data_IF_288169780971
#
_entry.id   IF_288169780971
#
_cell.length_a   1.000
_cell.length_b   1.000
_cell.length_c   1.000
_cell.angle_alpha   90.00
_cell.angle_beta   90.00
_cell.angle_gamma   90.00
#
_symmetry.space_group_name_H-M   'P 1'
#
loop_
_entity.id
_entity.type
_entity.pdbx_description
1 polymer ?
#
# COMPACT_ATOMS: atom_id res chain seq x y z
N UNK A 1 -9.01 -7.31 5.59
CA UNK A 1 -7.63 -7.77 5.66
C UNK A 1 -6.28 -7.30 6.22
N UNK A 2 -5.56 -7.70 6.83
CA UNK A 2 -4.08 -6.91 7.24
C UNK A 2 -3.02 -7.20 6.36
N UNK A 3 -2.76 -6.73 5.35
CA UNK A 3 -1.20 -7.57 4.01
C UNK A 3 -0.58 -7.27 4.91
N UNK A 4 0.30 -6.29 5.51
CA UNK A 4 1.43 -6.07 6.41
C UNK A 4 1.64 -6.78 8.03
N UNK A 5 0.44 -6.86 8.82
CA UNK A 5 0.58 -7.82 9.51
C UNK A 5 0.37 -9.04 10.05
N UNK A 6 0.23 -9.51 8.39
CA UNK A 6 0.35 -11.07 8.08
C UNK A 6 0.89 -11.21 6.82
N UNK A 7 1.38 -12.59 6.64
CA UNK A 7 1.83 -12.62 5.43
C UNK A 7 1.07 -12.41 4.23
N UNK A 8 1.28 -11.86 3.08
CA UNK A 8 0.91 -11.58 1.78
C UNK A 8 0.00 -13.15 1.39
N UNK A 9 0.91 -14.18 1.71
CA UNK A 9 0.02 -15.62 1.42
C UNK A 9 -0.87 -15.93 1.97
N UNK A 10 -0.58 -15.59 3.25
CA UNK A 10 -2.35 -15.71 4.06
C UNK A 10 -3.41 -14.67 3.95
N UNK A 11 -2.67 -13.75 3.92
CA UNK A 11 -3.93 -12.51 3.40
C UNK A 11 -4.32 -13.64 1.88
N UNK A 12 -4.04 -13.72 0.96
CA UNK A 12 -4.33 -14.15 -0.42
C UNK A 12 -5.41 -15.47 -0.61
N UNK A 13 -4.99 -16.34 0.96
CA UNK A 13 -5.42 -17.59 1.32
C UNK A 13 -6.89 -16.81 1.55
N UNK A 14 -6.96 -16.16 2.29
CA UNK A 14 -8.29 -15.43 3.51
C UNK A 14 -9.00 -14.85 2.64
N UNK A 15 -8.46 -14.36 1.81
CA UNK A 15 -9.23 -13.58 0.64
C UNK A 15 -10.05 -14.58 -0.22
N UNK A 16 -9.38 -15.65 -0.59
CA UNK A 16 -10.06 -16.70 -1.62
C UNK A 16 -11.01 -17.08 -0.94
N UNK A 17 -10.90 -17.59 0.52
CA UNK A 17 -12.06 -18.41 1.21
C UNK A 17 -13.01 -18.06 1.50
N UNK A 18 -12.83 -16.24 1.72
CA UNK A 18 -14.01 -15.45 1.91
C UNK A 18 -14.64 -15.17 0.23
N UNK A 19 -14.06 -15.21 -0.79
CA UNK A 19 -14.81 -15.31 -1.80
C UNK A 19 -15.24 -16.32 -1.92
N UNK A 20 -14.97 -17.60 -2.00
CA UNK A 20 -15.88 -18.80 -2.02
C UNK A 20 -17.21 -19.04 -1.08
N UNK A 21 -16.76 -18.27 0.20
CA UNK A 21 -18.12 -17.92 1.23
C UNK A 21 -19.08 -17.27 0.85
N UNK A 22 -18.97 -16.27 -0.36
CA UNK A 22 -19.71 -14.62 -0.23
C UNK A 22 -19.86 -13.86 0.97
N UNK A 23 -18.22 -13.51 1.79
CA UNK A 23 -17.36 -12.92 2.57
C UNK A 23 -17.33 -11.80 2.04
N UNK A 24 -17.83 -10.50 1.97
CA UNK A 24 -16.79 -9.04 1.70
C UNK A 24 -15.72 -9.52 1.92
N UNK A 25 -14.27 -8.52 1.16
CA UNK A 25 -13.41 -8.17 1.92
C UNK A 25 -12.79 -6.83 1.71
N UNK A 26 -12.19 -6.05 2.42
CA UNK A 26 -11.11 -5.28 2.45
C UNK A 26 -9.90 -5.10 2.95
N UNK A 27 -8.81 -3.93 2.54
CA UNK A 27 -8.20 -4.00 3.33
C UNK A 27 -7.78 -2.61 4.37
N UNK A 28 -7.51 -2.99 5.78
CA UNK A 28 -7.55 -1.92 6.78
C UNK A 28 -6.19 -2.44 7.55
N UNK A 29 -5.36 -1.88 6.78
CA UNK A 29 -3.82 -1.42 7.62
C UNK A 29 -3.74 -0.05 7.91
N UNK A 30 -4.09 0.72 9.05
CA UNK A 30 -4.72 1.78 9.19
C UNK A 30 -3.50 2.96 9.54
N UNK A 31 -2.59 2.38 10.13
CA UNK A 31 -1.62 3.52 10.40
C UNK A 31 -0.33 3.16 9.43
N UNK A 32 -0.06 3.28 8.43
CA UNK A 32 1.33 2.47 7.00
C UNK A 32 1.89 4.16 6.71
N UNK A 33 3.22 3.98 6.57
CA UNK A 33 3.32 4.97 5.69
C UNK A 33 3.86 4.88 4.43
N UNK A 34 3.65 5.90 3.54
CA UNK A 34 3.52 5.83 1.60
C UNK A 34 3.53 4.69 1.08
N UNK A 35 4.41 4.34 1.60
CA UNK A 35 4.94 2.75 0.83
C UNK A 35 4.34 1.87 1.16
N UNK A 36 3.56 1.67 2.21
CA UNK A 36 2.81 0.71 2.58
C UNK A 36 1.86 1.03 2.16
N UNK A 37 1.44 2.28 2.10
CA UNK A 37 -0.34 2.40 1.60
C UNK A 37 -0.20 1.71 0.24
N UNK A 38 0.97 1.92 -0.56
CA UNK A 38 0.95 0.91 -2.04
C UNK A 38 1.35 -0.23 -2.43
N UNK A 39 1.41 -0.82 -1.13
CA UNK A 39 1.30 -2.19 -0.97
C UNK A 39 -0.47 -2.84 -0.51
N UNK A 40 -1.08 -1.95 0.30
CA UNK A 40 -2.15 -2.38 0.74
C UNK A 40 -3.14 -1.95 -0.66
N UNK A 41 -2.55 -0.86 -1.15
CA UNK A 41 -3.31 -0.52 -2.68
C UNK A 41 -3.15 -1.66 -3.62
N UNK A 42 -1.81 -2.69 -3.88
CA UNK A 42 -1.88 -3.61 -4.61
C UNK A 42 -2.65 -5.20 -4.33
N UNK A 43 -3.12 -5.16 -2.89
CA UNK A 43 -3.86 -6.22 -2.64
C UNK A 43 -5.49 -5.67 -2.60
N UNK A 44 -5.66 -4.52 -2.11
CA UNK A 44 -7.08 -3.74 -2.59
C UNK A 44 -7.50 -4.34 -3.77
N UNK A 45 -6.64 -3.36 -4.77
CA UNK A 45 -7.56 -3.32 -6.40
C UNK A 45 -7.51 -4.77 -6.52
N UNK A 46 -7.24 -5.85 -6.05
CA UNK A 46 -7.20 -7.26 -6.72
C UNK A 46 -8.31 -7.96 -5.83
N UNK A 47 -8.85 -7.38 -5.05
CA UNK A 47 -9.95 -7.79 -4.03
C UNK A 47 -11.65 -7.79 -5.06
N UNK A 48 -12.36 -8.49 -4.45
CA UNK A 48 -13.59 -8.51 -5.60
C UNK A 48 -14.19 -6.83 -4.78
N UNK A 49 -15.54 -6.12 -5.69
CA UNK A 49 -15.42 -4.80 -5.57
C UNK A 49 -16.54 -5.01 -3.91
N UNK A 50 -16.38 -4.08 -2.92
CA UNK A 50 -16.77 -4.23 -1.95
C UNK A 50 -18.60 -3.78 -2.24
N UNK A 51 -19.36 -4.54 -1.31
CA UNK A 51 -20.89 -4.01 -1.46
C UNK A 51 -21.42 -2.48 -1.56
N UNK A 52 -21.88 -2.22 -2.29
CA UNK A 52 -22.68 -0.90 -2.31
C UNK A 52 -21.64 -0.09 -2.61
N UNK A 53 -20.73 -0.62 -3.12
CA UNK A 53 -19.38 0.78 -3.42
C UNK A 53 -19.37 0.34 -5.19
N UNK A 54 -20.53 0.01 -6.09
CA UNK A 54 -20.32 -0.20 -6.91
C UNK A 54 -19.37 -1.36 -7.84
N UNK A 55 -18.26 -0.87 -8.64
CA UNK A 55 -17.01 -1.56 -9.07
C UNK A 55 -15.51 -1.35 -8.37
N UNK A 56 -16.12 -0.96 -7.13
CA UNK A 56 -15.03 -0.24 -6.13
C UNK A 56 -14.70 -1.37 -5.09
N UNK A 57 -13.00 -1.28 -4.79
CA UNK A 57 -12.68 -2.10 -3.64
C UNK A 57 -12.48 -1.32 -2.67
N UNK A 58 -12.57 -1.70 -1.27
CA UNK A 58 -12.51 -0.83 -0.43
C UNK A 58 -11.43 -0.98 0.40
N UNK A 59 -10.30 0.37 0.68
CA UNK A 59 -9.24 0.15 1.17
C UNK A 59 -9.04 1.18 2.63
N UNK A 60 -9.32 0.85 3.67
CA UNK A 60 -8.99 1.80 4.82
C UNK A 60 -7.15 2.10 5.11
N UNK A 61 -7.16 3.48 5.11
CA UNK A 61 -5.70 3.95 5.89
C UNK A 61 -5.81 5.06 6.05
N UNK A 62 -5.21 5.90 7.27
CA UNK A 62 -5.24 6.94 8.32
C UNK A 62 -3.94 7.21 8.10
N UNK A 63 -3.17 6.64 7.30
CA UNK A 63 -1.45 7.40 7.74
C UNK A 63 -1.19 8.71 7.71
N UNK A 64 -1.90 9.22 6.66
CA UNK A 64 -1.82 11.26 6.22
C UNK A 64 -2.54 11.72 7.49
N UNK A 65 -3.18 11.36 8.05
CA UNK A 65 -3.78 11.45 9.88
C UNK A 65 -3.14 11.45 11.05
N UNK A 66 -2.30 10.64 10.92
CA UNK A 66 -1.33 10.01 11.67
C UNK A 66 -0.46 10.48 11.92
N UNK A 67 0.76 10.33 10.81
CA UNK A 67 2.12 10.82 10.92
C UNK A 67 2.36 12.29 10.82
N UNK A 68 2.78 13.06 11.75
CA UNK A 68 2.65 14.71 11.59
C UNK A 68 3.57 15.14 10.27
N UNK A 69 4.86 14.03 9.65
CA UNK A 69 5.92 14.52 8.86
C UNK A 69 5.32 13.53 7.33
N UNK A 70 4.19 13.41 7.08
CA UNK A 70 3.25 12.64 6.45
C UNK A 70 3.78 13.24 4.75
N UNK A 71 3.92 14.49 4.46
CA UNK A 71 4.56 14.96 3.33
C UNK A 71 5.54 15.45 3.25
N UNK A 72 6.51 15.27 3.93
CA UNK A 72 8.19 14.36 4.09
C UNK A 72 8.59 13.28 3.74
N UNK A 73 7.26 12.21 4.59
CA UNK A 73 7.89 10.92 3.94
C UNK A 73 7.18 10.88 2.16
N UNK A 74 6.26 11.29 1.84
CA UNK A 74 5.88 11.15 0.58
C UNK A 74 6.90 11.70 -0.58
N UNK A 75 7.96 13.07 0.18
CA UNK A 75 8.98 13.19 -1.12
C UNK A 75 9.82 12.02 -1.06
N UNK A 76 9.84 11.69 -0.29
CA UNK A 76 10.60 10.07 -0.92
C UNK A 76 9.79 9.05 -1.52
N UNK A 77 8.94 9.25 -1.80
CA UNK A 77 7.80 8.28 -2.76
C UNK A 77 8.31 8.15 -4.08
N UNK A 78 9.01 6.98 -4.62
CA UNK A 78 9.71 6.99 -5.92
C UNK A 78 8.84 7.25 -6.89
N UNK A 79 7.53 7.17 -6.31
CA UNK A 79 6.18 7.38 -8.19
C UNK A 79 5.59 8.50 -7.46
N UNK A 80 6.32 9.56 -6.80
CA UNK A 80 5.37 10.80 -5.96
C UNK A 80 4.08 11.48 -6.95
N UNK A 81 4.72 11.60 -8.24
CA UNK A 81 4.35 12.55 -9.10
C UNK A 81 2.60 11.44 -10.00
N UNK A 82 2.82 10.51 -9.86
CA UNK A 82 1.82 9.55 -10.03
C UNK A 82 0.43 10.03 -9.93
N UNK A 83 -0.53 10.29 -10.72
CA UNK A 83 -2.07 10.27 -10.17
C UNK A 83 -2.16 9.32 -9.14
N UNK A 84 -1.94 7.86 -9.12
CA UNK A 84 -2.26 7.05 -8.45
C UNK A 84 -2.24 6.74 -6.73
N UNK A 85 -0.67 7.82 -6.59
CA UNK A 85 -0.37 7.70 -5.39
C UNK A 85 -1.30 8.93 -4.22
N UNK A 86 -1.63 9.94 -4.71
CA UNK A 86 -2.54 10.45 -3.95
C UNK A 86 -4.35 10.18 -4.07
N UNK A 87 -4.82 10.24 -3.14
CA UNK A 87 -6.43 9.77 -3.66
C UNK A 87 -6.99 11.34 -3.96
N UNK A 88 -8.16 11.07 -4.64
CA UNK A 88 -8.67 12.28 -5.64
C UNK A 88 -10.43 12.06 -4.84
N UNK A 89 -11.34 12.87 -3.98
CA UNK A 89 -12.26 12.98 -3.20
C UNK A 89 -12.80 11.22 -2.81
N UNK A 90 -11.22 10.82 -2.03
CA UNK A 90 -11.22 9.38 -1.35
C UNK A 90 -11.51 8.29 -2.41
N UNK A 91 -10.65 8.13 -3.85
CA UNK A 91 -10.49 7.43 -4.63
C UNK A 91 -9.22 7.29 -5.15
N UNK A 92 -8.53 6.35 -5.17
CA UNK A 92 -7.52 6.06 -6.00
C UNK A 92 -7.14 5.86 -7.04
N UNK A 93 -7.03 6.09 -8.01
CA UNK A 93 -7.20 6.05 -9.63
C UNK A 93 -6.17 5.02 -10.13
N UNK A 94 -6.17 3.81 -10.10
CA UNK A 94 -5.01 3.27 -10.61
C UNK A 94 -4.88 2.56 -11.93
N UNK A 95 -3.82 2.21 -12.88
CA UNK A 95 -3.92 2.14 -13.85
C UNK A 95 -2.99 0.86 -14.22
N UNK A 96 -2.71 0.92 -15.46
CA UNK A 96 -2.15 -0.14 -15.54
C UNK A 96 -0.32 -0.02 -15.73
N UNK A 97 -0.01 1.53 -15.40
CA UNK A 97 1.51 1.77 -15.00
C UNK A 97 1.49 1.15 -13.05
N UNK A 98 0.13 1.61 -12.67
CA UNK A 98 0.41 0.92 -11.07
C UNK A 98 0.62 -0.49 -10.91
N UNK A 99 -0.42 -0.72 -11.68
CA UNK A 99 -0.24 -2.45 -11.86
C UNK A 99 1.42 -3.47 -12.49
N UNK A 100 1.88 -2.09 -13.10
CA UNK A 100 3.26 -2.50 -14.24
C UNK A 100 4.24 -2.76 -13.12
N UNK A 101 4.40 -1.57 -12.43
CA UNK A 101 5.48 -0.83 -11.19
C UNK A 101 4.93 -1.72 -9.84
N UNK A 102 4.09 -2.07 -9.39
CA UNK A 102 3.26 -2.57 -8.47
C UNK A 102 3.11 -1.08 -7.41
N UNK A 103 2.90 -0.09 -8.12
CA UNK A 103 2.78 1.54 -7.20
C UNK A 103 4.39 1.94 -6.91
N UNK A 104 5.01 1.18 -7.16
CA UNK A 104 6.86 1.64 -7.18
C UNK A 104 7.34 0.74 -5.58
N UNK A 105 6.38 -0.15 -5.22
CA UNK A 105 7.07 -0.80 -3.61
C UNK A 105 8.55 -1.62 -3.79
N UNK A 106 8.72 -1.61 -4.85
CA UNK A 106 10.43 -2.56 -5.30
C UNK A 106 10.81 -1.85 -6.00
N UNK A 107 10.52 -0.26 -6.32
CA UNK A 107 11.88 0.70 -6.60
C UNK A 107 12.94 1.17 -5.31
N UNK A 108 14.11 1.41 -5.94
CA UNK A 108 15.10 1.82 -5.34
C UNK A 108 14.44 3.38 -4.77
N UNK A 109 14.97 3.58 -3.17
CA UNK A 109 14.63 4.55 -2.81
C UNK A 109 15.68 5.42 -1.78
N UNK A 110 16.52 6.08 -2.72
CA UNK A 110 18.11 6.28 -2.49
C UNK A 110 18.05 7.32 -0.75
N UNK A 111 17.21 8.07 -0.44
CA UNK A 111 17.12 8.30 1.10
C UNK A 111 17.02 7.16 2.12
N UNK A 112 16.34 5.45 1.61
CA UNK A 112 16.48 4.43 2.75
C UNK A 112 17.92 4.21 2.35
N UNK A 113 18.08 4.03 1.39
CA UNK A 113 19.48 2.93 0.95
C UNK A 113 21.14 3.99 1.44
N UNK A 114 20.57 4.91 1.64
CA UNK A 114 21.65 5.58 2.28
C UNK A 114 21.92 5.59 3.81
N UNK A 115 20.30 5.35 4.59
CA UNK A 115 20.39 4.92 6.13
C UNK A 115 20.89 3.53 5.47
N UNK A 116 20.77 2.78 5.41
CA UNK A 116 21.22 1.49 5.85
C UNK A 116 22.58 1.14 5.41
N UNK A 117 23.38 1.95 4.43
CA UNK A 117 24.90 1.93 3.74
C UNK A 117 25.42 2.34 5.22
N UNK A 118 24.67 3.74 6.11
CA UNK A 118 25.68 4.00 7.03
C UNK A 118 25.49 3.06 8.11
N UNK A 119 24.50 2.31 8.39
CA UNK A 119 24.50 1.11 9.27
C UNK A 119 25.35 -0.19 9.17
N UNK A 120 25.49 -0.31 7.69
CA UNK A 120 26.49 -1.44 7.57
C UNK A 120 28.25 -0.97 7.97
N UNK A 121 28.51 0.60 7.93
CA UNK A 121 30.06 1.07 8.55
C UNK A 121 30.12 0.90 9.97
N UNK A 122 29.10 0.52 10.67
CA UNK A 122 28.77 0.64 12.60
C UNK A 122 29.21 -0.66 12.64
N UNK A 123 28.09 -1.59 11.92
CA UNK A 123 28.21 -2.98 11.92
C UNK A 123 30.27 -3.60 12.00
N UNK A 124 30.69 -3.39 11.36
CA UNK A 124 32.04 -4.16 10.44
C UNK A 124 33.00 -3.14 11.50
N UNK A 125 32.54 -2.56 12.60
CA UNK A 125 33.73 -2.28 13.31
C UNK A 125 33.62 -2.94 14.97
#
# INVERSE_FOLDING_TARGET
>A
LKPIAKTLSMTMKIAKLAQEHQVPCFCADLTVNPILVEWNKNVAARLQPFPGLGNLSLLESNGSLNYLQWDKMMDYHPQKSKKWVNPINGLYHVDDDFYKTSGGIFDSIPHYETLFAGKKKIMSK
#
